data_IF_601022968539
#
_entry.id   IF_601022968539
#
_cell.length_a   1.000
_cell.length_b   1.000
_cell.length_c   1.000
_cell.angle_alpha   90.00
_cell.angle_beta   90.00
_cell.angle_gamma   90.00
#
_symmetry.space_group_name_H-M   'P 1'
#
loop_
_entity.id
_entity.type
_entity.pdbx_description
1 polymer ?
#
# COMPACT_ATOMS: atom_id res chain seq x y z
N UNK A 1 -8.78 -12.87 8.15
CA UNK A 1 -9.56 -13.56 6.39
C UNK A 1 -8.96 -12.35 5.60
N UNK A 2 -8.43 -12.79 4.77
CA UNK A 2 -7.80 -11.78 3.55
C UNK A 2 -9.39 -11.01 2.48
N UNK A 3 -9.44 -9.78 2.02
CA UNK A 3 -10.37 -9.37 1.07
C UNK A 3 -9.72 -8.87 0.08
N UNK A 4 -8.82 -9.10 -1.10
CA UNK A 4 -8.82 -8.15 -2.04
C UNK A 4 -9.13 -8.02 -2.97
N UNK A 5 -9.46 -6.64 -3.43
CA UNK A 5 -9.99 -6.13 -5.04
C UNK A 5 -9.60 -6.43 -6.17
N UNK A 6 -10.50 -6.54 -6.97
CA UNK A 6 -10.08 -7.16 -8.60
C UNK A 6 -9.48 -6.16 -9.41
N UNK A 7 -9.60 -4.53 -8.94
CA UNK A 7 -8.55 -3.80 -9.32
C UNK A 7 -8.34 -2.24 -8.09
N UNK A 8 -7.91 -1.24 -8.59
CA UNK A 8 -7.70 -0.06 -7.65
C UNK A 8 -7.55 1.25 -8.77
N UNK A 9 -9.31 1.39 -8.74
CA UNK A 9 -9.72 2.33 -9.66
C UNK A 9 -11.24 2.96 -8.48
N UNK A 10 -11.49 3.92 -8.84
CA UNK A 10 -12.88 4.80 -7.92
C UNK A 10 -13.52 4.04 -7.18
N UNK A 11 -14.15 2.73 -7.56
CA UNK A 11 -14.64 2.19 -6.51
C UNK A 11 -14.25 1.34 -5.67
N UNK A 12 -13.12 1.11 -5.69
CA UNK A 12 -12.63 0.35 -4.30
C UNK A 12 -11.86 0.74 -3.57
N UNK A 13 -12.88 1.93 -3.12
CA UNK A 13 -12.44 2.73 -1.50
C UNK A 13 -13.41 1.42 -0.92
N UNK A 14 -14.64 1.06 -1.50
CA UNK A 14 -15.73 0.59 -0.77
C UNK A 14 -15.45 -0.74 -0.20
N UNK A 15 -14.27 -1.12 -0.13
CA UNK A 15 -13.94 -2.41 0.65
C UNK A 15 -13.24 -2.02 2.31
N UNK A 16 -13.58 -0.75 2.39
CA UNK A 16 -13.28 -0.31 4.08
C UNK A 16 -14.64 -0.59 4.67
N UNK A 17 -15.64 -0.64 4.05
CA UNK A 17 -17.01 -1.24 4.58
C UNK A 17 -17.00 -2.70 5.49
N UNK A 18 -16.62 -3.19 4.64
CA UNK A 18 -16.46 -4.93 5.24
C UNK A 18 -15.17 -5.18 5.36
N UNK A 19 -13.88 -4.35 6.17
CA UNK A 19 -13.17 -4.93 6.28
C UNK A 19 -12.40 -4.50 8.03
N UNK A 20 -11.82 -4.71 8.54
CA UNK A 20 -10.96 -4.21 9.99
C UNK A 20 -10.13 -2.89 9.66
N UNK A 21 -9.60 -3.41 8.70
CA UNK A 21 -7.94 -2.92 8.31
C UNK A 21 -7.91 -2.96 6.97
N UNK A 22 -7.23 -1.73 6.06
CA UNK A 22 -6.75 -1.89 5.21
C UNK A 22 -5.64 -1.55 4.97
N UNK A 23 -4.99 -2.39 3.74
CA UNK A 23 -3.18 -2.06 3.28
C UNK A 23 -3.83 -1.82 1.81
N UNK A 24 -2.55 -0.70 1.76
CA UNK A 24 -2.46 0.06 0.36
C UNK A 24 -1.21 -0.63 -0.38
N UNK A 25 -1.35 -1.82 -1.39
CA UNK A 25 -0.03 -1.87 -2.21
C UNK A 25 -0.07 -1.06 -3.25
N UNK A 26 1.44 -0.29 -3.11
CA UNK A 26 1.55 0.22 -4.47
C UNK A 26 3.17 -0.55 -4.72
N UNK A 27 3.66 0.08 -6.14
CA UNK A 27 4.98 -0.62 -6.71
C UNK A 27 5.61 0.68 -7.40
N UNK A 28 6.74 0.45 -7.60
CA UNK A 28 7.69 1.65 -7.69
C UNK A 28 7.75 2.03 -9.81
N UNK A 29 7.61 3.05 -9.65
CA UNK A 29 7.46 3.24 -11.11
C UNK A 29 6.54 3.58 -12.19
N UNK A 30 5.16 2.86 -11.22
CA UNK A 30 3.77 3.23 -12.40
C UNK A 30 3.38 4.58 -12.24
N UNK A 31 3.94 5.54 -11.82
CA UNK A 31 3.63 6.92 -11.79
C UNK A 31 1.90 7.41 -11.42
N UNK A 32 1.32 5.84 -10.70
CA UNK A 32 0.00 6.63 -10.57
C UNK A 32 -0.42 6.57 -9.30
N UNK A 33 1.10 6.96 -8.32
CA UNK A 33 0.52 7.10 -6.92
C UNK A 33 -0.36 8.76 -6.99
N UNK A 34 0.10 9.72 -7.80
CA UNK A 34 -0.84 11.03 -8.20
C UNK A 34 -2.24 10.45 -8.41
N UNK A 35 -2.02 9.71 -8.87
CA UNK A 35 -3.68 8.82 -9.63
C UNK A 35 -4.62 8.52 -8.37
N UNK A 36 -4.21 7.56 -7.65
CA UNK A 36 -4.49 6.61 -6.57
C UNK A 36 -5.10 7.83 -5.61
N UNK A 37 -4.20 9.03 -5.29
CA UNK A 37 -4.26 9.91 -4.34
C UNK A 37 -5.58 10.75 -5.17
N UNK A 38 -5.61 11.18 -6.07
CA UNK A 38 -7.00 11.73 -7.17
C UNK A 38 -8.18 10.45 -6.72
N UNK A 39 -8.20 8.99 -6.85
CA UNK A 39 -9.00 7.93 -6.19
C UNK A 39 -9.82 7.79 -4.75
N UNK A 40 -8.96 8.36 -3.72
CA UNK A 40 -9.67 8.66 -2.58
C UNK A 40 -8.85 7.26 -1.93
N UNK A 41 -8.06 6.53 -2.76
CA UNK A 41 -7.27 5.11 -2.45
C UNK A 41 -6.51 5.58 -1.17
N UNK A 42 -5.78 6.33 -1.31
CA UNK A 42 -5.04 6.88 -0.14
C UNK A 42 -5.32 6.91 1.01
N UNK A 43 -6.60 7.25 1.25
CA UNK A 43 -6.92 8.29 2.04
C UNK A 43 -7.34 6.87 3.35
N UNK A 44 -7.97 5.67 2.22
CA UNK A 44 -8.72 4.91 3.22
C UNK A 44 -7.50 3.83 4.02
N UNK A 45 -6.31 3.74 3.36
CA UNK A 45 -5.24 3.13 4.10
C UNK A 45 -5.29 3.51 5.21
N UNK A 46 -4.71 2.22 6.19
CA UNK A 46 -4.38 1.99 7.31
C UNK A 46 -2.90 1.90 7.20
N UNK A 47 -2.52 1.38 6.49
CA UNK A 47 -0.82 1.02 6.27
C UNK A 47 -0.41 1.03 4.77
N UNK A 48 0.68 1.02 4.66
CA UNK A 48 0.74 1.47 3.14
C UNK A 48 2.22 0.26 2.94
N UNK A 49 2.18 -0.36 1.31
CA UNK A 49 2.87 -1.45 1.56
C UNK A 49 3.45 -0.88 0.14
N UNK A 50 5.13 -0.87 0.08
CA UNK A 50 5.89 -0.66 -1.57
C UNK A 50 6.39 -2.38 -1.91
N UNK A 51 5.50 -2.81 -2.69
CA UNK A 51 6.24 -4.13 -3.24
C UNK A 51 6.66 -3.82 -4.20
N UNK A 52 7.71 -4.83 -4.36
CA UNK A 52 8.75 -4.90 -5.19
C UNK A 52 10.01 -3.43 -5.21
N UNK A 53 10.24 -3.48 -3.90
CA UNK A 53 11.17 -2.41 -3.40
C UNK A 53 12.79 -3.01 -4.22
N UNK A 54 12.60 -3.83 -4.85
CA UNK A 54 14.02 -4.41 -5.46
C UNK A 54 13.89 -3.77 -7.17
N UNK A 55 12.80 -2.53 -6.99
CA UNK A 55 12.72 -2.28 -8.65
C UNK A 55 13.71 -0.24 -8.26
N UNK A 56 13.35 -0.14 -9.25
CA UNK A 56 14.00 1.15 -9.77
C UNK A 56 12.83 2.27 -9.06
N UNK A 57 12.94 3.39 -8.66
CA UNK A 57 11.92 4.45 -7.72
C UNK A 57 11.55 4.14 -6.60
N UNK A 58 12.17 2.93 -6.35
CA UNK A 58 11.26 2.44 -4.63
C UNK A 58 11.58 3.79 -3.76
N UNK A 59 13.04 4.56 -3.86
CA UNK A 59 12.71 5.36 -2.71
C UNK A 59 12.56 7.03 -3.06
N UNK A 60 11.68 6.94 -4.52
CA UNK A 60 11.29 7.94 -4.96
C UNK A 60 9.56 7.93 -4.51
N UNK A 61 9.12 6.80 -4.64
CA UNK A 61 7.78 6.34 -3.89
C UNK A 61 8.02 5.96 -2.39
N UNK A 62 8.51 5.94 -2.13
CA UNK A 62 8.62 5.78 -0.16
C UNK A 62 8.83 7.43 0.31
N UNK A 63 9.58 8.40 -0.50
CA UNK A 63 9.78 9.80 -0.70
C UNK A 63 7.90 10.47 -0.93
N UNK A 64 7.26 9.85 -1.74
CA UNK A 64 6.00 10.59 -1.86
C UNK A 64 5.19 10.17 -0.74
N UNK A 65 5.06 9.00 -0.66
CA UNK A 65 4.55 8.45 0.88
C UNK A 65 4.56 8.93 2.28
N UNK A 66 5.79 9.24 2.41
CA UNK A 66 5.93 9.76 3.69
C UNK A 66 5.24 11.39 4.01
N UNK A 67 5.06 12.10 2.41
CA UNK A 67 3.99 13.15 2.96
C UNK A 67 2.87 13.11 3.07
N UNK A 68 2.46 11.70 1.96
CA UNK A 68 0.82 11.63 2.35
C UNK A 68 0.58 10.88 3.57
N UNK A 69 1.31 9.66 3.64
CA UNK A 69 1.02 8.68 5.09
C UNK A 69 0.43 9.24 5.97
N UNK A 70 0.78 10.56 6.50
CA UNK A 70 0.51 11.58 7.50
C UNK A 70 0.58 10.51 8.97
N UNK A 71 1.71 10.35 9.10
CA UNK A 71 2.35 9.04 10.37
C UNK A 71 1.71 7.65 10.02
N UNK A 72 1.22 7.17 9.23
CA UNK A 72 0.80 5.66 8.65
C UNK A 72 2.12 5.00 8.54
N UNK A 73 2.36 3.77 8.57
CA UNK A 73 3.14 2.53 8.78
C UNK A 73 4.06 2.66 7.10
N UNK A 74 4.73 2.42 6.88
CA UNK A 74 5.00 2.59 4.89
C UNK A 74 5.92 0.90 5.64
N UNK A 75 5.53 -0.23 4.80
CA UNK A 75 6.49 -1.50 4.10
C UNK A 75 6.99 -1.69 3.16
N UNK A 76 8.44 -1.34 3.19
CA UNK A 76 8.57 -1.86 2.67
C UNK A 76 9.14 -3.74 1.75
N UNK A 77 8.34 -4.39 0.81
CA UNK A 77 8.01 -5.90 0.44
C UNK A 77 9.08 -6.13 -1.14
N UNK A 78 9.56 -7.22 -0.86
CA UNK A 78 9.34 -8.35 -2.36
C UNK A 78 8.91 -9.18 -1.99
N UNK A 79 7.90 -9.70 -2.18
CA UNK A 79 6.66 -10.46 -2.28
C UNK A 79 6.84 -11.96 -2.39
N UNK A 80 8.07 -11.91 -4.15
CA UNK A 80 8.63 -13.35 -4.98
C UNK A 80 9.50 -13.63 -3.81
N UNK A 81 10.32 -12.79 -2.78
CA UNK A 81 11.45 -13.34 -1.81
C UNK A 81 11.09 -13.36 -0.55
N UNK A 82 9.78 -12.99 -0.11
CA UNK A 82 9.43 -13.22 1.16
C UNK A 82 9.88 -11.79 1.91
N UNK A 83 10.78 -11.04 1.21
CA UNK A 83 11.16 -10.10 2.07
C UNK A 83 10.25 -8.89 2.88
N UNK A 84 10.36 -8.19 3.63
CA UNK A 84 9.49 -7.54 4.63
C UNK A 84 7.71 -7.89 4.55
N UNK A 85 7.90 -9.51 4.70
CA UNK A 85 6.32 -9.95 4.68
C UNK A 85 5.88 -10.37 6.11
N UNK A 86 7.02 -10.96 6.79
CA UNK A 86 6.84 -10.86 8.16
C UNK A 86 6.36 -10.31 8.92
N UNK A 87 7.87 -8.93 8.84
CA UNK A 87 7.10 -7.53 9.84
C UNK A 87 6.06 -7.19 9.28
N UNK A 88 5.51 -7.26 8.17
CA UNK A 88 4.14 -6.85 7.62
C UNK A 88 2.90 -7.60 8.36
N UNK A 89 2.89 -8.64 9.07
CA UNK A 89 2.08 -9.74 9.56
C UNK A 89 1.82 -9.36 10.52
N UNK A 90 3.69 -9.52 11.38
CA UNK A 90 3.40 -8.82 12.60
C UNK A 90 2.75 -7.37 13.37
N UNK A 91 2.87 -6.35 12.67
CA UNK A 91 2.39 -5.51 12.80
C UNK A 91 1.16 -5.29 12.33
N UNK A 92 0.18 -5.99 11.14
CA UNK A 92 -1.30 -6.73 10.88
C UNK A 92 -2.08 -7.22 12.20
N UNK A 93 -1.36 -8.42 13.05
CA UNK A 93 -1.65 -9.25 13.33
C UNK A 93 -1.22 -9.08 15.06
N UNK A 94 -0.08 -8.53 15.01
CA UNK A 94 0.29 -8.42 16.32
C UNK A 94 -0.80 -7.31 17.47
#
# INVERSE_FOLDING_TARGET
MFVETVGAGQNDVGIRDVVDTTVVVLVPGMGDSVQMDKAGILEIADTFVVNKADYEGESALVRELLDIASGRKIFETIATQGKGIVELLDHLFG
#
